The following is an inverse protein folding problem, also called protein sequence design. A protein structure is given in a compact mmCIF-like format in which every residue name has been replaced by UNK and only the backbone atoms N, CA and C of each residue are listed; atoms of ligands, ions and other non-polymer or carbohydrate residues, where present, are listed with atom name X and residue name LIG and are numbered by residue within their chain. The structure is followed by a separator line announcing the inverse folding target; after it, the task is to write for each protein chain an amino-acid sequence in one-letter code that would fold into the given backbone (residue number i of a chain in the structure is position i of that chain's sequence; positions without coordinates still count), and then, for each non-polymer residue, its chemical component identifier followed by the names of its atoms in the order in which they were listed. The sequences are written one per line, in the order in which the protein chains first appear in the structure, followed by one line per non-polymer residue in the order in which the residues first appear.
data_IF_007558152439
#
_entry.id   IF_007558152439
#
_cell.length_a   1.000
_cell.length_b   1.000
_cell.length_c   1.000
_cell.angle_alpha   90.00
_cell.angle_beta   90.00
_cell.angle_gamma   90.00
#
_symmetry.space_group_name_H-M   'P 1'
#
loop_
_entity.id
_entity.type
_entity.pdbx_description
1 polymer ?
#
# COMPACT_ATOMS: atom_id res chain seq x y z
N UNK A 1 21.27 3.42 -1.67
CA UNK A 1 20.31 3.65 -2.40
C UNK A 1 18.84 3.69 -1.68
N UNK A 2 18.06 4.20 -1.94
CA UNK A 2 16.61 4.31 -1.22
C UNK A 2 16.15 3.14 -1.51
N UNK A 3 15.83 2.13 -0.58
CA UNK A 3 15.35 0.57 -0.46
C UNK A 3 13.91 1.00 0.22
N UNK A 4 13.22 0.02 -0.11
CA UNK A 4 11.58 0.12 0.82
C UNK A 4 10.78 -1.18 0.86
N UNK A 5 10.83 -1.70 1.81
CA UNK A 5 9.92 -3.01 1.69
C UNK A 5 8.70 -2.95 3.02
N UNK A 6 7.81 -3.67 2.20
CA UNK A 6 6.34 -3.88 3.22
C UNK A 6 6.05 -5.29 3.63
N UNK A 7 5.78 -5.95 4.52
CA UNK A 7 5.56 -7.36 5.02
C UNK A 7 4.47 -7.39 5.93
N UNK A 8 3.99 -8.31 5.62
CA UNK A 8 2.60 -8.85 6.49
C UNK A 8 2.76 -10.47 6.83
N UNK A 9 2.73 -10.57 8.32
CA UNK A 9 3.34 -11.53 9.16
C UNK A 9 4.74 -11.84 8.75
N UNK A 10 5.70 -11.43 8.28
CA UNK A 10 6.94 -11.73 8.12
C UNK A 10 7.17 -12.16 6.79
N UNK A 11 6.38 -12.18 6.10
CA UNK A 11 6.36 -12.24 4.77
C UNK A 11 6.48 -10.79 3.83
N UNK A 12 7.46 -10.77 2.92
CA UNK A 12 7.42 -9.29 2.41
C UNK A 12 6.22 -9.68 1.12
N UNK A 13 5.46 -8.58 0.75
CA UNK A 13 4.47 -8.49 -0.19
C UNK A 13 4.88 -7.30 -0.74
N UNK A 14 5.19 -6.27 -0.68
CA UNK A 14 5.76 -5.63 -1.31
C UNK A 14 7.36 -4.76 -1.20
N UNK A 15 8.26 -4.90 -2.49
CA UNK A 15 9.52 -4.40 -1.98
C UNK A 15 10.34 -3.43 -3.54
N UNK A 16 10.75 -2.64 -3.39
CA UNK A 16 11.48 -1.57 -4.04
C UNK A 16 12.46 -0.39 -3.80
N UNK A 17 13.25 -0.05 -4.85
CA UNK A 17 14.42 1.10 -4.86
C UNK A 17 13.88 2.39 -5.25
N UNK A 18 11.94 2.49 -5.57
CA UNK A 18 11.83 3.50 -5.94
C UNK A 18 10.96 3.77 -5.23
N UNK A 19 9.86 4.43 -4.42
CA UNK A 19 8.97 4.90 -3.54
C UNK A 19 8.80 6.48 -3.64
N UNK A 20 7.16 6.64 -3.20
CA UNK A 20 6.92 8.26 -3.11
C UNK A 20 6.42 8.23 -1.33
N UNK A 21 7.16 9.56 -0.80
CA UNK A 21 7.01 9.37 0.48
C UNK A 21 5.35 10.32 0.54
N UNK A 22 4.70 10.04 1.12
CA UNK A 22 3.35 11.05 1.45
C UNK A 22 2.69 11.37 2.37
N UNK A 23 2.85 12.00 3.18
CA UNK A 23 1.97 12.04 4.61
C UNK A 23 2.78 10.84 5.60
N UNK A 24 3.95 10.74 5.46
CA UNK A 24 4.15 9.64 6.12
C UNK A 24 4.25 8.62 5.76
N UNK A 25 3.54 8.21 4.80
CA UNK A 25 3.58 6.81 4.28
C UNK A 25 4.23 6.44 2.96
N UNK A 26 4.52 5.20 3.17
CA UNK A 26 5.18 4.93 1.59
C UNK A 26 4.61 4.22 0.39
N UNK A 27 4.49 4.65 -0.60
CA UNK A 27 3.96 4.17 -1.39
C UNK A 27 4.99 3.75 -2.76
N UNK A 28 4.66 2.42 -2.59
CA UNK A 28 5.17 1.28 -3.78
C UNK A 28 4.62 1.25 -4.80
N UNK A 29 5.25 1.33 -5.94
CA UNK A 29 4.56 1.47 -7.40
C UNK A 29 4.39 0.34 -7.19
N UNK A 30 2.94 -0.66 -8.71
CA UNK A 30 2.30 -1.63 -8.86
C UNK A 30 3.36 -2.51 -9.45
N UNK A 31 4.63 -2.52 -9.74
CA UNK A 31 5.10 -3.21 -10.44
C UNK A 31 6.54 -3.71 -8.87
N UNK A 32 5.94 -2.97 -7.93
CA UNK A 32 6.95 -3.47 -6.50
C UNK A 32 5.94 -4.58 -5.51
N UNK A 33 4.66 -4.48 -6.41
CA UNK A 33 3.61 -5.65 -5.40
C UNK A 33 3.63 -6.99 -5.39
N UNK A 34 3.87 -7.95 -4.93
CA UNK A 34 3.42 -9.30 -5.27
C UNK A 34 2.02 -9.40 -5.02
N UNK A 35 1.28 -8.88 -6.53
CA UNK A 35 -0.03 -9.27 -6.46
C UNK A 35 -0.86 -9.92 -5.83
N UNK A 36 -0.72 -11.43 -5.58
CA UNK A 36 -1.12 -13.32 -5.54
C UNK A 36 -1.04 -12.85 -4.22
N UNK A 37 -0.70 -11.68 -3.36
CA UNK A 37 -1.10 -11.82 -1.85
C UNK A 37 -2.13 -10.89 -1.69
N UNK A 38 -2.90 -10.29 -2.68
CA UNK A 38 -3.79 -8.90 -2.69
C UNK A 38 -4.89 -9.10 -3.15
N UNK A 39 -6.06 -9.06 -2.49
CA UNK A 39 -7.15 -8.99 -3.10
C UNK A 39 -8.13 -7.51 -2.63
N UNK A 40 -8.63 -7.41 -3.72
CA UNK A 40 -9.90 -5.96 -3.36
C UNK A 40 -10.74 -6.19 -2.22
N UNK A 41 -11.10 -5.35 -1.76
CA UNK A 41 -11.92 -5.08 -0.78
C UNK A 41 -13.21 -3.95 -1.47
N UNK A 42 -14.51 -4.72 -0.24
CA UNK A 42 -15.40 -3.46 -0.92
C UNK A 42 -15.41 -1.94 -0.38
N UNK A 43 -14.32 -2.20 1.08
CA UNK A 43 -14.12 -0.70 1.36
C UNK A 43 -13.39 -0.05 0.59
N UNK A 44 -14.24 1.32 0.44
CA UNK A 44 -13.52 2.72 -0.14
C UNK A 44 -13.64 3.81 0.96
N UNK A 45 -12.57 4.69 0.59
CA UNK A 45 -13.18 6.13 1.88
C UNK A 45 -12.98 7.39 0.74
N UNK A 46 -13.07 8.71 1.48
CA UNK A 46 -13.05 9.46 0.62
C UNK A 46 -11.96 10.80 1.47
N UNK A 47 -10.91 10.89 0.75
CA UNK A 47 -10.03 12.18 0.74
C UNK A 47 -10.49 13.36 -0.04
N UNK A 48 -10.55 14.44 0.87
CA UNK A 48 -11.14 15.71 0.12
C UNK A 48 -9.90 16.22 -0.74
N UNK A 49 -8.60 15.75 -0.28
CA UNK A 49 -7.13 16.44 -1.13
C UNK A 49 -7.16 15.21 -2.07
N UNK A 50 -7.28 13.77 -2.06
CA UNK A 50 -6.27 12.72 -2.33
C UNK A 50 -7.12 12.57 -3.73
N UNK A 51 -8.60 11.89 -3.24
CA UNK A 51 -9.88 11.43 -3.72
C UNK A 51 -10.37 10.19 -3.45
N UNK A 52 -10.80 9.18 -3.89
CA UNK A 52 -11.06 8.08 -3.27
C UNK A 52 -10.02 7.03 -3.61
N UNK A 53 -9.85 6.62 -2.33
CA UNK A 53 -9.05 5.41 -1.28
C UNK A 53 -9.92 4.19 -1.96
N UNK A 54 -9.33 3.16 -3.04
CA UNK A 54 -9.80 1.54 -2.85
C UNK A 54 -9.12 0.97 -1.49
N UNK A 55 -9.49 -0.23 -1.51
CA UNK A 55 -8.23 -0.75 0.10
C UNK A 55 -8.11 -2.68 -0.47
N UNK A 56 -7.29 -2.99 -0.66
CA UNK A 56 -7.04 -4.22 -0.28
C UNK A 56 -6.74 -4.99 1.17
N UNK A 57 -7.38 -6.33 1.01
CA UNK A 57 -6.78 -7.02 1.93
C UNK A 57 -5.90 -7.64 1.53
N UNK A 58 -4.98 -8.16 2.53
CA UNK A 58 -3.73 -8.70 1.87
C UNK A 58 -3.63 -10.75 2.71
N UNK A 59 -2.91 -11.25 2.42
CA UNK A 59 -3.50 -12.72 2.20
C UNK A 59 -1.96 -13.29 2.70
N UNK A 60 -1.28 -14.05 3.71
CA UNK A 60 -0.19 -14.14 3.76
C UNK A 60 -0.27 -15.55 4.66
N UNK A 61 0.13 -16.90 3.68
CA UNK A 61 -0.51 -17.96 4.34
C UNK A 61 -1.37 -18.37 4.49
N UNK A 62 -1.93 -18.45 6.49
CA UNK A 62 -3.10 -18.67 6.43
C UNK A 62 -3.96 -17.50 7.26
N UNK A 63 -3.02 -16.61 6.88
CA UNK A 63 -3.53 -15.09 7.99
C UNK A 63 -4.21 -14.10 6.45
N UNK A 64 -4.79 -13.77 6.83
CA UNK A 64 -5.59 -12.31 6.15
C UNK A 64 -5.41 -11.36 7.20
N UNK A 65 -4.98 -10.15 6.57
CA UNK A 65 -5.16 -8.75 7.28
C UNK A 65 -5.97 -8.07 6.11
N UNK A 66 -6.82 -7.62 6.95
CA UNK A 66 -8.47 -6.83 5.65
C UNK A 66 -7.75 -5.60 6.28
N UNK A 67 -8.30 -4.66 4.83
CA UNK A 67 -7.82 -3.80 4.45
C UNK A 67 -6.83 -2.99 4.40
N UNK A 68 -5.55 -3.56 4.55
CA UNK A 68 -4.05 -3.61 5.09
C UNK A 68 -3.45 -2.82 3.87
N UNK A 69 -3.57 -2.59 3.30
CA UNK A 69 -3.29 -1.66 1.76
C UNK A 69 -4.48 -0.94 1.23
N UNK A 70 -4.09 0.13 1.01
CA UNK A 70 -4.77 1.37 0.15
C UNK A 70 -4.27 1.89 -0.90
N UNK A 71 -4.93 2.05 -1.72
CA UNK A 71 -4.18 2.89 -3.54
C UNK A 71 -5.44 3.66 -3.66
N UNK A 72 -4.89 5.03 -4.37
CA UNK A 72 -5.64 6.11 -5.06
C UNK A 72 -5.29 5.68 -6.84
N UNK A 73 -6.49 5.25 -7.27
CA UNK A 73 -6.91 4.75 -8.72
C UNK A 73 -6.67 5.86 -9.35
N UNK A 74 -7.98 7.18 -9.16
CA UNK A 74 -7.88 8.36 -9.75
C UNK A 74 -7.64 9.55 -8.76
N UNK A 75 -6.29 9.79 -8.46
CA UNK A 75 -5.88 10.87 -7.60
C UNK A 75 -5.72 12.23 -7.96
N UNK A 76 -6.58 13.20 -6.93
CA UNK A 76 -6.76 14.49 -7.25
C UNK A 76 -5.59 15.27 -7.80
N UNK A 77 -5.74 16.38 -8.41
CA UNK A 77 -4.49 17.15 -8.66
C UNK A 77 -3.84 17.30 -7.68
N UNK A 78 -2.02 17.18 -7.85
CA UNK A 78 -1.10 17.49 -6.83
C UNK A 78 -0.44 15.84 -6.35
N UNK A 79 -1.08 15.11 -6.62
CA UNK A 79 -1.29 13.57 -6.44
C UNK A 79 -1.00 12.50 -6.89
N UNK A 80 -0.57 13.05 -8.29
CA UNK A 80 -0.41 12.45 -9.75
C UNK A 80 0.42 11.69 -9.77
N UNK A 81 1.76 11.70 -8.27
CA UNK A 81 2.55 10.92 -8.60
C UNK A 81 2.70 9.62 -8.03
N UNK A 82 1.70 9.34 -7.10
CA UNK A 82 0.92 8.17 -6.61
C UNK A 82 -0.22 7.80 -7.30
N UNK A 83 -0.27 7.55 -8.42
CA UNK A 83 -1.56 7.58 -8.91
C UNK A 83 -1.49 5.58 -9.11
N UNK A 84 -2.58 5.00 -8.69
CA UNK A 84 -2.60 3.55 -8.63
C UNK A 84 -0.78 3.05 -7.46
N UNK A 85 -0.31 3.55 -7.02
CA UNK A 85 0.30 3.07 -6.21
C UNK A 85 0.00 2.60 -4.85
N UNK A 86 0.42 1.77 -4.06
CA UNK A 86 0.15 0.99 -3.17
C UNK A 86 0.54 1.61 -1.93
N UNK A 87 0.04 2.13 -0.88
CA UNK A 87 0.45 2.48 0.86
C UNK A 87 -0.01 1.04 1.73
N UNK A 88 0.36 0.98 2.54
CA UNK A 88 0.04 0.22 3.54
C UNK A 88 0.12 0.32 4.95
N UNK A 89 -0.93 0.09 6.12
CA UNK A 89 -1.29 0.87 7.27
C UNK A 89 -0.74 -0.13 8.57
N UNK A 90 1.01 0.55 9.04
CA UNK A 90 1.92 -0.02 9.50
C UNK A 90 1.16 0.13 10.91
N UNK A 91 1.16 -0.93 11.73
CA UNK A 91 0.35 -1.60 13.16
C UNK A 91 -1.55 -1.62 12.93
N UNK A 92 -1.65 -1.63 11.20
CA UNK A 92 -2.79 -2.84 11.30
C UNK A 92 -2.44 -4.21 11.01
N UNK A 93 -2.72 -5.10 11.99
CA UNK A 93 -2.43 -6.37 12.65
C UNK A 93 -0.71 -6.20 12.50
N UNK A 94 -0.14 -7.38 11.77
CA UNK A 94 1.36 -7.71 11.69
C UNK A 94 1.76 -7.43 10.27
N UNK A 95 1.41 -5.55 10.35
CA UNK A 95 1.87 -5.04 8.94
C UNK A 95 2.92 -4.19 9.16
N UNK A 96 4.08 -4.53 8.48
CA UNK A 96 5.65 -3.39 9.05
C UNK A 96 5.80 -2.41 7.56
N UNK A 97 6.05 -1.81 7.87
CA UNK A 97 6.95 -1.23 6.38
C UNK A 97 8.32 -0.33 7.11
N UNK A 98 9.04 -0.60 6.19
CA UNK A 98 10.58 -0.46 6.47
C UNK A 98 10.98 0.75 4.91
N UNK A 99 11.78 1.29 5.45
CA UNK A 99 12.59 2.51 4.25
C UNK A 99 13.90 2.48 4.91
N UNK A 100 14.45 2.91 3.61
CA UNK A 100 15.90 3.28 4.52
C UNK A 100 16.81 4.18 3.39
#
# INVERSE_FOLDING_TARGET
MPHATASVNGITVAETDTYELVDGNVYFPPAALKTSHFTPSTTTTYCPYKGTASYFTVTTGKTEVADAAWSYAEPKTGFERIEGWVAFYGGRGDVEVKKE
#
